data_IF_191255958838
#
_entry.id   IF_191255958838
#
_cell.length_a   1.000
_cell.length_b   1.000
_cell.length_c   1.000
_cell.angle_alpha   90.00
_cell.angle_beta   90.00
_cell.angle_gamma   90.00
#
_symmetry.space_group_name_H-M   'P 1'
#
loop_
_entity.id
_entity.type
_entity.pdbx_description
1 polymer ?
#
# COMPACT_ATOMS: atom_id res chain seq x y z
N UNK A 1 23.04 -14.59 24.70
CA UNK A 1 22.61 -13.93 23.53
C UNK A 1 21.84 -13.93 22.92
N UNK A 2 21.13 -12.67 23.18
CA UNK A 2 19.69 -12.31 22.54
C UNK A 2 19.94 -11.80 21.16
N UNK A 3 19.40 -12.60 20.28
CA UNK A 3 19.90 -12.09 18.65
C UNK A 3 18.66 -11.06 18.81
N UNK A 4 19.01 -10.07 18.72
CA UNK A 4 17.94 -8.96 17.67
C UNK A 4 17.55 -8.99 16.21
N UNK A 5 16.90 -9.77 16.29
CA UNK A 5 16.00 -9.66 14.64
C UNK A 5 15.74 -8.09 14.46
N UNK A 6 16.48 -7.68 13.68
CA UNK A 6 16.35 -6.23 12.99
C UNK A 6 14.97 -6.59 12.46
N UNK A 7 14.17 -5.97 12.40
CA UNK A 7 12.81 -6.28 11.82
C UNK A 7 12.95 -5.16 10.45
N UNK A 8 13.55 -5.13 9.67
CA UNK A 8 13.56 -4.33 8.20
C UNK A 8 12.05 -4.22 7.86
N UNK A 9 11.67 -2.95 8.25
CA UNK A 9 10.33 -2.89 7.24
C UNK A 9 10.80 -2.96 5.88
N UNK A 10 10.59 -3.61 4.83
CA UNK A 10 11.14 -3.31 3.75
C UNK A 10 9.62 -2.74 2.43
N UNK A 11 10.42 -1.29 2.54
CA UNK A 11 8.78 -0.02 1.32
C UNK A 11 9.38 -0.68 0.23
N UNK A 12 8.28 -0.93 -0.59
CA UNK A 12 8.11 -0.64 -1.64
C UNK A 12 7.81 -0.07 -2.76
N UNK A 13 7.77 0.31 -3.37
CA UNK A 13 7.91 1.33 -4.59
C UNK A 13 7.39 1.01 -5.80
N UNK A 14 5.81 1.60 -6.55
CA UNK A 14 5.29 0.95 -7.75
C UNK A 14 4.75 2.22 -8.59
N UNK A 15 4.70 2.22 -10.02
CA UNK A 15 4.30 3.20 -10.84
C UNK A 15 3.28 2.51 -11.39
N UNK A 16 2.03 3.44 -11.84
CA UNK A 16 1.01 3.31 -12.47
C UNK A 16 0.01 3.93 -13.02
N UNK A 17 -0.61 3.61 -14.08
CA UNK A 17 -1.21 4.71 -14.59
C UNK A 17 -2.52 5.05 -14.12
N UNK A 18 -3.39 3.82 -13.51
CA UNK A 18 -4.74 4.16 -12.85
C UNK A 18 -4.13 3.69 -11.44
N UNK A 19 -4.91 3.93 -10.36
CA UNK A 19 -5.06 3.32 -9.69
C UNK A 19 -6.73 3.34 -8.71
N UNK A 20 -7.03 2.12 -8.03
CA UNK A 20 -8.21 2.15 -7.54
C UNK A 20 -8.41 1.56 -5.70
N UNK A 21 -8.67 2.25 -5.50
CA UNK A 21 -9.09 1.84 -4.02
C UNK A 21 -10.17 0.96 -3.42
N UNK A 22 -10.34 -0.02 -2.95
CA UNK A 22 -11.55 -0.93 -2.56
C UNK A 22 -11.32 -1.08 -1.35
N UNK A 23 -12.85 -0.93 -0.54
CA UNK A 23 -12.53 -1.25 0.99
C UNK A 23 -12.50 -0.08 2.05
N UNK A 24 -12.34 -0.35 2.74
CA UNK A 24 -12.26 0.78 4.22
C UNK A 24 -11.00 1.53 4.13
N UNK A 25 -10.88 3.09 3.68
CA UNK A 25 -9.33 3.42 3.81
C UNK A 25 -10.07 4.69 5.09
N UNK A 26 -9.29 5.15 5.69
CA UNK A 26 -9.20 6.61 5.66
C UNK A 26 -7.69 7.51 5.36
N UNK A 27 -8.24 8.59 4.70
CA UNK A 27 -7.40 9.45 4.35
C UNK A 27 -6.64 10.25 5.80
N UNK A 28 -5.37 10.31 5.53
CA UNK A 28 -4.90 11.05 7.06
C UNK A 28 -4.48 12.25 6.05
N UNK A 29 -5.40 13.10 6.71
CA UNK A 29 -5.15 15.17 6.41
C UNK A 29 -5.07 15.26 5.02
N UNK A 30 -5.34 16.07 4.76
CA UNK A 30 -5.29 16.56 3.02
C UNK A 30 -3.36 16.31 2.50
N UNK A 31 -2.75 15.21 2.74
CA UNK A 31 -1.82 14.11 2.21
C UNK A 31 -2.77 13.22 1.41
N UNK A 32 -1.55 13.24 0.58
CA UNK A 32 -2.25 11.73 -0.39
C UNK A 32 -1.68 10.13 0.48
N UNK A 33 -1.83 10.04 1.71
CA UNK A 33 -1.42 8.89 2.74
C UNK A 33 -3.14 8.83 3.02
N UNK A 34 -2.98 7.43 2.87
CA UNK A 34 -4.18 6.14 3.10
C UNK A 34 -3.68 5.24 4.05
N UNK A 35 -5.20 5.16 5.34
CA UNK A 35 -4.64 4.10 5.69
C UNK A 35 -5.67 3.27 6.01
N UNK A 36 -5.11 1.55 5.62
CA UNK A 36 -6.61 0.75 5.70
C UNK A 36 -7.40 0.26 7.34
N UNK A 37 -8.42 0.57 7.11
CA UNK A 37 -9.86 0.39 8.20
C UNK A 37 -9.72 -0.82 8.72
N UNK A 38 -9.80 -1.54 7.88
CA UNK A 38 -9.87 -3.30 8.06
C UNK A 38 -9.17 -4.00 7.07
N UNK A 39 -8.89 -4.94 7.80
CA UNK A 39 -7.79 -6.40 6.96
C UNK A 39 -8.64 -6.41 5.84
N UNK A 40 -7.96 -6.69 4.22
CA UNK A 40 -8.47 -7.27 3.44
C UNK A 40 -9.06 -5.83 2.14
N UNK A 41 -8.81 -4.39 2.61
CA UNK A 41 -8.82 -3.52 1.59
C UNK A 41 -7.50 -3.36 0.68
N UNK A 42 -8.29 -3.16 -0.27
CA UNK A 42 -7.21 -3.58 -1.42
C UNK A 42 -7.06 -2.43 -2.50
N UNK A 43 -5.98 -2.49 -3.37
CA UNK A 43 -5.60 -1.49 -4.66
C UNK A 43 -5.34 -2.02 -5.39
N UNK A 44 -6.14 -1.70 -6.61
CA UNK A 44 -6.00 -2.29 -8.09
C UNK A 44 -5.13 -1.57 -8.81
N UNK A 45 -4.04 -1.62 -9.15
CA UNK A 45 -3.13 -1.01 -10.12
C UNK A 45 -3.29 -1.50 -11.19
N UNK A 46 -3.45 -0.74 -12.54
CA UNK A 46 -3.28 -0.52 -14.02
C UNK A 46 -1.43 -0.27 -14.26
N UNK A 47 -1.16 -0.92 -14.34
CA UNK A 47 0.53 -0.52 -14.39
C UNK A 47 0.77 -0.06 -16.25
N UNK A 48 1.85 0.39 -16.40
CA UNK A 48 2.09 0.74 -17.67
C UNK A 48 2.08 -0.32 -18.51
N UNK A 49 1.27 -0.45 -19.84
CA UNK A 49 1.09 -1.45 -20.65
C UNK A 49 0.34 -2.13 -20.07
N UNK A 50 -0.47 -2.09 -19.15
CA UNK A 50 -2.18 -2.47 -18.58
C UNK A 50 -2.35 -3.49 -18.49
N UNK A 51 -1.14 -4.45 -17.26
CA UNK A 51 -1.07 -5.26 -16.56
C UNK A 51 -1.89 -4.66 -15.38
N UNK A 52 -2.78 -5.64 -14.64
CA UNK A 52 -3.53 -5.02 -13.29
C UNK A 52 -3.01 -5.90 -12.81
N UNK A 53 -2.72 -5.57 -11.53
CA UNK A 53 -2.19 -5.79 -9.89
C UNK A 53 -2.91 -5.53 -9.19
N UNK A 54 -3.28 -6.78 -8.13
CA UNK A 54 -4.40 -5.94 -7.47
C UNK A 54 -3.88 -6.58 -5.41
N UNK A 55 -3.58 -5.42 -4.84
CA UNK A 55 -2.40 -5.88 -3.35
C UNK A 55 -3.80 -5.71 -2.25
N UNK A 56 -3.41 -6.38 -1.45
CA UNK A 56 -4.51 -6.39 -0.45
C UNK A 56 -3.59 -6.12 0.61
N UNK A 57 -3.94 -5.97 2.06
CA UNK A 57 -3.49 -4.99 3.11
C UNK A 57 -4.32 -5.24 4.56
N UNK A 58 -3.92 -5.46 4.94
CA UNK A 58 -3.47 -5.60 7.22
C UNK A 58 -4.41 -4.54 7.40
N UNK A 59 -5.05 -4.32 8.06
CA UNK A 59 -5.95 -2.89 8.95
C UNK A 59 -4.35 -2.55 9.37
N UNK A 60 -4.92 -1.35 9.00
CA UNK A 60 -3.80 -0.39 10.04
C UNK A 60 -2.53 -0.19 8.89
N UNK A 61 -2.47 -0.72 7.38
CA UNK A 61 -1.62 -0.80 7.06
C UNK A 61 -1.89 0.81 6.28
N UNK A 62 -0.48 1.58 6.07
CA UNK A 62 -0.23 2.67 5.77
C UNK A 62 0.44 3.00 3.94
N UNK A 63 -0.71 3.36 3.13
CA UNK A 63 -0.11 3.84 1.65
C UNK A 63 -0.11 5.14 0.97
N UNK A 64 0.79 5.23 0.71
CA UNK A 64 1.42 6.46 0.31
C UNK A 64 0.95 6.95 -1.39
N UNK A 65 -0.02 7.81 -2.09
CA UNK A 65 -0.14 7.28 -3.46
C UNK A 65 0.19 8.96 -3.66
N UNK A 66 1.55 9.46 -4.73
CA UNK A 66 1.47 10.68 -5.32
C UNK A 66 1.98 10.57 -6.74
N UNK A 67 0.70 11.02 -7.19
CA UNK A 67 1.21 11.31 -8.94
C UNK A 67 0.72 9.93 -9.69
N UNK A 68 1.52 9.16 -10.39
CA UNK A 68 1.65 7.68 -11.02
C UNK A 68 2.56 7.20 -9.62
N UNK A 69 3.15 6.94 -8.72
CA UNK A 69 3.68 6.60 -7.59
C UNK A 69 2.54 5.91 -6.34
N UNK A 70 2.70 4.73 -6.09
CA UNK A 70 2.46 4.33 -4.80
C UNK A 70 3.63 3.79 -4.12
N UNK A 71 3.59 3.85 -2.75
CA UNK A 71 4.59 3.27 -1.55
C UNK A 71 3.93 2.56 -0.70
N UNK A 72 3.91 1.68 -0.28
CA UNK A 72 3.91 0.63 0.73
C UNK A 72 4.71 0.55 1.63
N UNK A 73 4.58 -0.86 1.94
CA UNK A 73 5.44 -1.72 3.20
C UNK A 73 4.90 -3.42 2.95
N UNK A 74 5.75 -3.70 2.43
CA UNK A 74 5.72 -5.45 1.90
C UNK A 74 4.98 -6.37 3.22
N UNK A 75 5.31 -5.95 4.43
CA UNK A 75 4.88 -6.61 5.69
C UNK A 75 3.33 -6.33 5.65
N UNK A 76 3.14 -5.40 5.15
CA UNK A 76 1.66 -4.91 5.60
C UNK A 76 0.75 -5.71 4.29
N UNK A 77 0.79 -6.42 3.35
CA UNK A 77 0.37 -7.12 2.45
C UNK A 77 -0.02 -8.58 2.98
N UNK A 78 -1.39 -8.85 2.42
CA UNK A 78 -1.70 -9.98 2.98
C UNK A 78 -1.89 -11.13 2.00
#
# INVERSE_FOLDING_TARGET
MIKQQMNIRVKQDKIFSTCKLKGRWKQKDKSQDFRSEKDGSSITLILLGGLTETLSFKKGADVFIKGDLIQYYNQDLL
#
